data_IF_642549114850
#
_entry.id   IF_642549114850
#
_cell.length_a   1.000
_cell.length_b   1.000
_cell.length_c   1.000
_cell.angle_alpha   90.00
_cell.angle_beta   90.00
_cell.angle_gamma   90.00
#
_symmetry.space_group_name_H-M   'P 1'
#
loop_
_entity.id
_entity.type
_entity.pdbx_description
1 polymer ?
#
# COMPACT_ATOMS: atom_id res chain seq x y z
N UNK A 1 -0.38 7.86 24.21
CA UNK A 1 -0.33 8.28 22.68
C UNK A 1 -1.09 9.17 22.35
N UNK A 2 -1.13 10.40 21.94
CA UNK A 2 -1.97 11.39 21.16
C UNK A 2 -2.84 10.60 20.29
N UNK A 3 -4.00 10.82 19.67
CA UNK A 3 -4.98 10.42 18.58
C UNK A 3 -4.45 11.38 17.41
N UNK A 4 -3.68 12.68 17.56
CA UNK A 4 -3.23 13.54 16.25
C UNK A 4 -2.31 13.02 15.91
N UNK A 5 -1.12 12.69 17.05
CA UNK A 5 0.28 11.83 16.64
C UNK A 5 -0.19 10.44 15.62
N UNK A 6 -1.29 10.35 15.86
CA UNK A 6 -1.00 8.89 15.11
C UNK A 6 -1.74 9.36 13.58
N UNK A 7 -2.83 9.77 13.65
CA UNK A 7 -3.24 10.53 12.00
C UNK A 7 -2.27 11.30 11.28
N UNK A 8 -1.48 12.14 11.88
CA UNK A 8 -0.11 12.37 11.13
C UNK A 8 0.75 11.46 10.71
N UNK A 9 1.32 10.67 11.77
CA UNK A 9 1.58 9.46 11.09
C UNK A 9 0.92 8.62 9.57
N UNK A 10 0.06 7.99 9.84
CA UNK A 10 -0.87 7.40 8.96
C UNK A 10 -0.76 8.32 7.57
N UNK A 11 -1.20 9.62 7.84
CA UNK A 11 -0.99 10.52 6.68
C UNK A 11 0.60 10.63 6.14
N UNK A 12 1.53 10.66 6.68
CA UNK A 12 2.80 10.48 6.06
C UNK A 12 3.32 9.39 5.43
N UNK A 13 2.51 8.06 5.90
CA UNK A 13 3.10 6.62 5.21
C UNK A 13 2.55 6.31 3.96
N UNK A 14 1.08 6.94 4.32
CA UNK A 14 0.19 6.70 2.75
C UNK A 14 1.53 7.89 2.06
N UNK A 15 1.46 9.15 2.39
CA UNK A 15 2.31 10.00 1.12
C UNK A 15 3.09 9.33 0.94
N UNK A 16 3.90 8.60 1.48
CA UNK A 16 5.42 7.65 1.28
C UNK A 16 4.95 6.68 0.00
N UNK A 17 4.02 5.74 0.45
CA UNK A 17 3.25 5.04 -0.55
C UNK A 17 2.96 5.56 -2.14
N UNK A 18 2.41 6.83 -1.68
CA UNK A 18 1.73 7.69 -2.98
C UNK A 18 3.22 8.10 -3.83
N UNK A 19 4.05 8.49 -3.44
CA UNK A 19 5.25 9.08 -3.70
C UNK A 19 6.25 7.80 -4.65
N UNK A 20 6.19 6.72 -4.11
CA UNK A 20 6.45 5.37 -4.82
C UNK A 20 5.70 4.90 -5.91
N UNK A 21 4.39 5.04 -5.56
CA UNK A 21 3.47 4.82 -6.98
C UNK A 21 3.86 5.73 -8.24
N UNK A 22 4.00 6.83 -8.23
CA UNK A 22 4.19 7.96 -8.72
C UNK A 22 5.44 7.65 -9.25
N UNK A 23 6.58 7.47 -8.70
CA UNK A 23 7.93 7.23 -9.41
C UNK A 23 7.70 6.07 -10.10
N UNK A 24 7.02 4.97 -9.77
CA UNK A 24 7.05 3.52 -10.91
C UNK A 24 6.20 3.94 -11.72
N UNK A 25 5.42 4.95 -11.69
CA UNK A 25 4.65 5.56 -13.17
C UNK A 25 5.52 5.72 -13.69
N UNK A 26 6.43 7.17 -13.37
CA UNK A 26 7.42 8.05 -14.34
C UNK A 26 8.47 6.63 -15.08
N UNK A 27 8.99 5.08 -14.49
CA UNK A 27 9.54 4.44 -14.63
C UNK A 27 8.71 3.11 -15.67
N UNK A 28 7.77 3.65 -15.81
CA UNK A 28 6.69 2.94 -16.70
C UNK A 28 7.14 3.20 -18.54
N UNK A 29 7.55 4.66 -17.94
CA UNK A 29 7.33 5.51 -19.79
C UNK A 29 8.80 5.75 -19.79
N UNK A 30 9.61 5.33 -19.07
CA UNK A 30 11.20 5.58 -19.26
C UNK A 30 11.22 4.26 -19.76
N UNK A 31 11.86 4.02 -21.08
CA UNK A 31 12.10 2.82 -21.69
C UNK A 31 13.42 1.99 -21.33
N UNK A 32 13.86 1.04 -20.66
CA UNK A 32 14.65 0.46 -20.44
C UNK A 32 15.02 0.37 -19.00
N UNK A 33 14.31 0.89 -17.70
CA UNK A 33 14.78 0.80 -16.36
C UNK A 33 14.16 -0.06 -15.88
N UNK A 34 14.78 -1.26 -16.09
CA UNK A 34 13.81 -2.28 -15.68
C UNK A 34 14.32 -2.60 -14.68
N UNK A 35 15.80 -2.98 -13.85
CA UNK A 35 16.07 -2.82 -12.49
C UNK A 35 15.95 -1.93 -11.58
N UNK A 36 15.50 -0.89 -11.97
CA UNK A 36 15.27 0.49 -11.47
C UNK A 36 14.00 0.45 -10.73
N UNK A 37 12.94 -0.01 -11.25
CA UNK A 37 11.34 -0.94 -11.50
C UNK A 37 11.66 -1.24 -10.72
N UNK A 38 11.80 -2.53 -10.59
CA UNK A 38 11.60 -3.84 -9.80
C UNK A 38 12.08 -3.48 -8.39
N UNK A 39 13.61 -2.47 -8.51
CA UNK A 39 13.49 -2.17 -6.71
C UNK A 39 13.58 -1.24 -6.27
N UNK A 40 12.18 -0.24 -7.27
CA UNK A 40 11.61 0.66 -6.69
C UNK A 40 9.87 -0.07 -6.40
N UNK A 41 9.81 -1.25 -7.20
CA UNK A 41 8.54 -1.93 -6.65
C UNK A 41 8.59 -3.01 -5.08
N UNK A 42 9.96 -3.02 -5.11
CA UNK A 42 10.11 -3.69 -3.64
C UNK A 42 10.48 -2.44 -2.32
N UNK A 43 10.93 -1.56 -2.77
CA UNK A 43 10.84 -0.21 -1.95
C UNK A 43 9.03 -0.20 -1.04
N UNK A 44 8.08 0.09 -2.53
CA UNK A 44 7.15 0.25 -2.48
C UNK A 44 6.25 -1.15 -1.29
N UNK A 45 6.50 -2.12 -2.06
CA UNK A 45 5.85 -3.45 -0.84
C UNK A 45 6.01 -3.32 0.58
N UNK A 46 7.82 -3.21 0.52
CA UNK A 46 8.45 -3.35 2.18
C UNK A 46 7.64 -1.59 2.95
N UNK A 47 7.07 -1.01 2.54
CA UNK A 47 6.34 0.62 2.61
C UNK A 47 5.52 -0.24 3.54
N UNK A 48 4.22 -0.87 2.08
CA UNK A 48 2.95 -1.33 2.13
C UNK A 48 2.97 -2.33 3.17
N UNK A 49 3.90 -2.95 3.55
CA UNK A 49 3.94 -4.02 4.71
C UNK A 49 4.42 -3.89 5.65
N UNK A 50 5.28 -2.76 6.30
CA UNK A 50 5.38 -2.01 7.34
C UNK A 50 4.33 -1.37 7.69
N UNK A 51 3.74 -0.86 6.58
CA UNK A 51 2.22 0.12 7.39
C UNK A 51 1.24 -0.75 7.93
N UNK A 52 0.72 -1.80 7.05
CA UNK A 52 -0.30 -2.94 7.20
C UNK A 52 0.03 -2.94 9.06
N UNK A 53 1.64 -3.34 8.92
CA UNK A 53 1.82 -4.33 10.59
C UNK A 53 1.87 -3.15 11.54
N UNK A 54 2.31 -1.75 11.44
CA UNK A 54 2.13 -1.12 12.78
C UNK A 54 0.37 -0.75 12.42
N UNK A 55 -0.31 -0.54 11.61
CA UNK A 55 -1.55 -0.58 11.85
C UNK A 55 -2.47 -2.01 12.68
N UNK A 56 -1.87 -2.74 12.14
CA UNK A 56 -2.63 -4.33 12.55
C UNK A 56 -2.21 -4.30 13.98
N UNK A 57 -1.10 -3.97 14.78
CA UNK A 57 -0.30 -3.70 15.90
C UNK A 57 -1.18 -2.75 17.11
N UNK A 58 -1.40 -1.69 15.95
CA UNK A 58 -2.49 -0.49 16.91
C UNK A 58 -3.77 -1.43 17.18
N UNK A 59 -4.28 -2.12 16.13
CA UNK A 59 -5.71 -2.31 15.84
C UNK A 59 -5.38 -3.68 16.99
N UNK A 60 -4.72 -4.28 17.37
CA UNK A 60 -4.90 -5.05 18.75
C UNK A 60 -5.11 -4.37 20.22
N UNK A 61 -4.49 -3.25 19.94
CA UNK A 61 -4.74 -2.55 21.51
C UNK A 61 -6.52 -1.85 21.76
N UNK A 62 -7.03 -1.94 20.69
CA UNK A 62 -8.30 -1.45 20.39
C UNK A 62 -9.18 -2.36 19.98
N UNK A 63 -10.06 -2.99 21.12
CA UNK A 63 -11.33 -3.78 21.11
C UNK A 63 -12.36 -3.19 20.08
N UNK A 64 -12.15 -3.73 19.05
CA UNK A 64 -13.08 -2.93 17.47
C UNK A 64 -13.38 -4.50 16.80
N UNK A 65 -14.70 -5.18 16.34
CA UNK A 65 -15.02 -5.69 15.79
C UNK A 65 -15.05 -5.61 14.09
N UNK A 66 -14.59 -4.79 13.70
CA UNK A 66 -13.88 -4.50 12.36
C UNK A 66 -12.48 -4.54 12.62
N UNK A 67 -11.72 -4.96 13.35
CA UNK A 67 -10.39 -5.29 13.33
C UNK A 67 -9.94 -6.39 12.78
N UNK A 68 -10.63 -7.72 12.78
CA UNK A 68 -10.81 -8.95 11.74
C UNK A 68 -10.96 -8.88 10.56
N UNK A 69 -11.88 -8.04 9.79
CA UNK A 69 -11.85 -7.72 8.59
C UNK A 69 -10.80 -6.80 8.11
N UNK A 70 -10.69 -6.04 8.76
CA UNK A 70 -9.08 -5.12 8.24
C UNK A 70 -8.06 -5.91 7.90
N UNK A 71 -7.42 -6.82 9.07
CA UNK A 71 -6.69 -7.29 8.80
C UNK A 71 -6.76 -8.21 7.30
N UNK A 72 -7.84 -9.04 7.47
CA UNK A 72 -7.67 -9.55 6.45
C UNK A 72 -7.82 -9.04 5.21
N UNK A 73 -8.14 -8.00 4.88
CA UNK A 73 -8.36 -6.73 3.64
C UNK A 73 -6.56 -6.62 3.46
N UNK A 74 -5.63 -6.46 4.47
CA UNK A 74 -4.82 -6.47 4.59
C UNK A 74 -3.64 -7.59 3.96
N UNK A 75 -4.15 -8.78 4.93
CA UNK A 75 -3.46 -10.32 4.08
C UNK A 75 -3.67 -10.82 2.47
N UNK A 76 -4.91 -10.38 2.25
CA UNK A 76 -5.71 -10.36 1.18
C UNK A 76 -4.76 -9.37 -0.42
N UNK A 77 -4.33 -8.33 0.13
CA UNK A 77 -3.61 -6.92 -0.65
C UNK A 77 -1.93 -7.44 -0.78
N UNK A 78 -1.76 -8.24 0.73
CA UNK A 78 -0.34 -9.01 0.76
C UNK A 78 0.05 -9.92 -0.20
N UNK A 79 -0.82 -10.84 -0.27
CA UNK A 79 -0.81 -11.81 -1.47
C UNK A 79 -0.88 -11.51 -2.97
N UNK A 80 -1.64 -9.97 -3.11
CA UNK A 80 -1.74 -9.44 -4.59
C UNK A 80 -0.81 -9.07 -4.72
N UNK A 81 0.22 -8.33 -3.62
CA UNK A 81 1.52 -7.92 -3.95
C UNK A 81 2.47 -8.66 -4.44
N UNK A 82 2.71 -9.85 -3.66
CA UNK A 82 3.77 -11.03 -3.99
C UNK A 82 3.07 -11.82 -5.71
N UNK A 83 1.72 -11.56 -5.73
CA UNK A 83 1.44 -12.09 -7.41
C UNK A 83 2.27 -10.87 -8.45
N UNK A 84 1.63 -9.75 -8.32
CA UNK A 84 2.25 -8.86 -8.90
C UNK A 84 3.90 -8.48 -9.28
N UNK A 85 4.69 -8.96 -8.21
CA UNK A 85 6.18 -9.06 -8.31
C UNK A 85 6.42 -10.11 -9.26
N UNK A 86 5.60 -11.34 -9.34
CA UNK A 86 6.09 -12.19 -10.43
C UNK A 86 5.94 -11.79 -12.22
N UNK A 87 4.73 -10.56 -12.08
CA UNK A 87 4.86 -9.76 -13.21
C UNK A 87 5.44 -8.70 -13.67
N UNK A 88 6.39 -8.44 -12.79
CA UNK A 88 7.10 -6.88 -13.18
C UNK A 88 7.83 -7.47 -13.92
N UNK A 89 8.12 -8.25 -14.84
CA UNK A 89 8.67 -8.41 -15.96
C UNK A 89 8.26 -8.58 -17.70
N UNK A 90 7.22 -8.07 -17.09
CA UNK A 90 5.92 -8.11 -18.41
C UNK A 90 6.13 -6.44 -18.74
N UNK A 91 5.25 -6.60 -20.03
CA UNK A 91 4.84 -5.16 -20.49
C UNK A 91 4.54 -3.75 -19.98
N UNK A 92 5.00 -2.86 -20.25
CA UNK A 92 4.75 -1.93 -19.92
C UNK A 92 3.18 -1.42 -19.30
N UNK A 93 2.45 -1.85 -20.13
CA UNK A 93 1.09 -2.07 -20.14
C UNK A 93 0.65 -2.57 -18.90
N UNK A 94 1.09 -4.25 -18.80
CA UNK A 94 1.18 -4.54 -17.70
C UNK A 94 1.37 -4.10 -16.44
N UNK A 95 2.49 -3.32 -16.35
CA UNK A 95 3.07 -2.28 -15.18
C UNK A 95 2.34 -1.32 -14.63
N UNK A 96 1.44 -0.22 -15.59
CA UNK A 96 0.60 0.61 -15.24
C UNK A 96 -0.90 -0.10 -15.00
N UNK A 97 -1.26 -0.97 -15.27
CA UNK A 97 -2.65 -1.93 -14.80
C UNK A 97 -2.12 -2.72 -13.52
N UNK A 98 -0.86 -2.94 -13.05
CA UNK A 98 -0.98 -3.30 -11.90
C UNK A 98 -0.97 -2.10 -10.69
N UNK A 99 -0.21 -1.15 -10.89
CA UNK A 99 0.25 0.27 -10.41
C UNK A 99 -1.21 0.80 -10.15
N UNK A 100 -2.61 0.91 -11.01
CA UNK A 100 -3.65 1.42 -11.00
C UNK A 100 -4.64 0.71 -10.40
N UNK A 101 -4.26 -0.67 -10.44
CA UNK A 101 -4.60 -1.64 -9.20
C UNK A 101 -4.46 -1.40 -7.87
N UNK A 102 -3.13 -1.45 -7.43
CA UNK A 102 -2.25 -0.82 -6.44
C UNK A 102 -3.05 0.58 -5.64
N UNK A 103 -3.14 1.86 -6.57
CA UNK A 103 -3.38 2.73 -6.16
C UNK A 103 -5.15 2.69 -6.33
N UNK A 104 -6.05 1.73 -6.65
CA UNK A 104 -7.79 1.66 -6.72
C UNK A 104 -7.53 1.14 -5.31
N UNK A 105 -7.09 -0.01 -4.51
CA UNK A 105 -7.13 -0.28 -3.77
C UNK A 105 -6.58 0.14 -2.15
N UNK A 106 -5.72 1.09 -2.39
CA UNK A 106 -5.16 1.62 -1.60
C UNK A 106 -6.53 3.12 -1.26
N UNK A 107 -7.01 4.04 -2.37
CA UNK A 107 -7.94 4.66 -2.08
C UNK A 107 -9.15 4.17 -1.54
N UNK A 108 -9.73 2.83 -1.92
CA UNK A 108 -10.85 2.27 -1.32
C UNK A 108 -10.57 1.61 0.29
N UNK A 109 -9.56 1.12 0.58
CA UNK A 109 -9.22 0.82 1.65
C UNK A 109 -9.07 1.97 2.98
N UNK A 110 -8.64 3.13 2.00
CA UNK A 110 -8.60 4.74 3.10
C UNK A 110 -9.60 4.95 3.17
N UNK A 111 -10.79 5.18 2.11
CA UNK A 111 -12.33 5.46 2.53
C UNK A 111 -13.22 4.29 3.44
N UNK A 112 -12.39 3.12 3.58
CA UNK A 112 -13.36 2.84 3.99
C UNK A 112 -12.78 1.94 5.56
N UNK A 113 -11.65 2.85 5.40
CA UNK A 113 -10.86 2.64 6.98
C UNK A 113 -10.32 3.45 8.35
N UNK A 114 -9.60 4.50 6.80
CA UNK A 114 -9.52 6.12 7.19
C UNK A 114 -10.74 7.17 7.80
N UNK A 115 -12.05 6.50 7.69
CA UNK A 115 -12.83 7.49 8.01
C UNK A 115 -13.35 6.97 9.63
N UNK A 116 -12.84 7.87 10.52
CA UNK A 116 -13.54 7.15 12.25
C UNK A 116 -15.21 6.74 11.82
N UNK A 117 -14.89 5.54 11.50
CA UNK A 117 -15.96 4.56 12.21
C UNK A 117 -15.86 4.41 14.01
N UNK A 118 -15.85 5.58 14.69
CA UNK A 118 -17.02 5.48 16.11
C UNK A 118 -15.85 5.42 17.21
N UNK A 119 -14.77 5.66 17.62
CA UNK A 119 -14.93 6.33 18.87
C UNK A 119 -14.92 8.04 19.44
#
# INVERSE_FOLDING_TARGET
MCQKLFDEYLTREHFEIEGYIHELSILTIENDNRSNFINKFDMLTKCIKSHFSKEEEDLLMIQNNNNTAHRVHHAIFRNKLFNFKKQLIESNNSKIHMLAQIQYWLINHSENYNENDAI
#
